data_IF_354042166672
#
_entry.id   IF_354042166672
#
_cell.length_a   1.000
_cell.length_b   1.000
_cell.length_c   1.000
_cell.angle_alpha   90.00
_cell.angle_beta   90.00
_cell.angle_gamma   90.00
#
_symmetry.space_group_name_H-M   'P 1'
#
loop_
_entity.id
_entity.type
_entity.pdbx_description
1 polymer ?
#
# COMPACT_ATOMS: atom_id res chain seq x y z
N UNK A 1 33.45 -16.77 45.58
CA UNK A 1 32.38 -17.94 44.02
C UNK A 1 30.61 -17.30 43.74
N UNK A 2 30.45 -16.69 44.31
CA UNK A 2 29.15 -15.53 43.92
C UNK A 2 29.54 -15.03 42.55
N UNK A 3 30.52 -14.06 42.77
CA UNK A 3 30.87 -13.23 41.45
C UNK A 3 31.33 -13.98 40.31
N UNK A 4 31.32 -15.17 40.19
CA UNK A 4 31.61 -16.21 38.75
C UNK A 4 30.11 -16.53 38.43
N UNK A 5 29.37 -16.70 39.23
CA UNK A 5 28.14 -17.12 39.36
C UNK A 5 27.33 -15.98 38.65
N UNK A 6 27.34 -14.80 39.06
CA UNK A 6 26.72 -13.82 38.46
C UNK A 6 26.93 -13.58 37.47
N UNK A 7 28.36 -13.17 37.25
CA UNK A 7 28.96 -12.83 35.33
C UNK A 7 28.44 -14.34 34.85
N UNK A 8 28.35 -15.54 35.02
CA UNK A 8 27.93 -16.25 33.92
C UNK A 8 26.22 -16.45 33.75
N UNK A 9 25.79 -16.07 34.75
CA UNK A 9 24.34 -15.78 34.84
C UNK A 9 23.64 -14.73 33.63
N UNK A 10 24.73 -13.70 34.37
CA UNK A 10 24.52 -12.44 32.71
C UNK A 10 25.59 -12.62 31.45
N UNK A 11 26.11 -13.53 31.43
CA UNK A 11 26.52 -14.20 29.78
C UNK A 11 25.32 -14.74 29.40
N UNK A 12 24.64 -15.78 30.01
CA UNK A 12 23.28 -16.81 29.57
C UNK A 12 22.41 -15.60 29.63
N UNK A 13 22.32 -14.54 29.94
CA UNK A 13 21.09 -13.79 30.05
C UNK A 13 21.44 -12.94 28.96
N UNK A 14 22.84 -12.05 28.31
CA UNK A 14 23.14 -11.81 27.60
C UNK A 14 22.81 -12.64 25.98
N UNK A 15 23.37 -13.60 25.91
CA UNK A 15 23.05 -14.29 24.97
C UNK A 15 21.82 -14.80 24.18
N UNK A 16 20.98 -15.47 25.52
CA UNK A 16 19.37 -15.37 24.90
C UNK A 16 18.90 -13.87 24.77
N UNK A 17 19.59 -13.07 25.02
CA UNK A 17 18.66 -11.89 24.55
C UNK A 17 19.31 -11.62 23.17
N UNK A 18 20.53 -11.91 22.67
CA UNK A 18 20.81 -11.51 21.50
C UNK A 18 21.03 -12.60 20.21
N UNK A 19 19.97 -13.81 21.10
CA UNK A 19 19.22 -14.83 19.95
C UNK A 19 18.38 -14.61 19.49
N UNK A 20 16.56 -13.81 20.98
CA UNK A 20 16.23 -13.07 20.35
C UNK A 20 15.82 -11.92 19.73
N UNK A 21 17.39 -11.47 19.86
CA UNK A 21 17.47 -10.10 18.91
C UNK A 21 17.38 -10.97 17.37
N UNK A 22 18.18 -11.52 17.14
CA UNK A 22 18.60 -12.64 16.14
C UNK A 22 17.00 -13.02 15.13
N UNK A 23 16.40 -13.67 15.71
CA UNK A 23 15.20 -14.17 15.71
C UNK A 23 14.47 -13.14 15.32
N UNK A 24 13.75 -12.40 15.95
CA UNK A 24 13.36 -11.24 15.96
C UNK A 24 13.81 -10.88 14.22
N UNK A 25 14.62 -10.49 13.62
CA UNK A 25 15.70 -9.47 12.56
C UNK A 25 15.21 -10.65 11.09
N UNK A 26 15.85 -11.81 11.59
CA UNK A 26 14.70 -12.95 10.85
C UNK A 26 13.35 -13.14 10.45
N UNK A 27 12.78 -13.10 11.32
CA UNK A 27 11.27 -12.67 11.25
C UNK A 27 10.74 -11.46 10.52
N UNK A 28 11.51 -10.29 10.27
CA UNK A 28 11.31 -9.12 9.92
C UNK A 28 11.33 -9.34 8.23
N UNK A 29 12.82 -10.02 7.94
CA UNK A 29 13.50 -9.99 7.09
C UNK A 29 12.80 -10.95 6.08
N UNK A 30 12.05 -12.03 6.70
CA UNK A 30 11.41 -12.94 5.93
C UNK A 30 9.70 -12.11 5.66
N UNK A 31 9.10 -11.47 6.21
CA UNK A 31 8.20 -11.00 5.89
C UNK A 31 8.37 -9.71 5.10
N UNK A 32 9.48 -8.81 4.86
CA UNK A 32 9.77 -8.37 4.01
C UNK A 32 10.10 -8.74 2.72
N UNK A 33 11.00 -10.35 3.06
CA UNK A 33 10.64 -11.05 1.46
C UNK A 33 9.92 -11.42 1.12
N UNK A 34 8.50 -11.82 1.43
CA UNK A 34 7.23 -12.11 1.72
C UNK A 34 6.73 -10.82 0.46
N UNK A 35 6.47 -9.98 1.35
CA UNK A 35 5.97 -8.38 0.94
C UNK A 35 6.39 -8.13 -0.81
N UNK A 36 8.05 -8.28 -0.51
CA UNK A 36 8.61 -7.99 -2.01
C UNK A 36 8.32 -8.86 -2.72
N UNK A 37 8.42 -10.57 -3.09
CA UNK A 37 7.50 -11.48 -3.61
C UNK A 37 6.33 -11.27 -4.39
N UNK A 38 5.41 -10.63 -3.37
CA UNK A 38 3.89 -10.23 -3.56
C UNK A 38 3.97 -9.34 -3.84
N UNK A 39 4.83 -8.36 -3.71
CA UNK A 39 5.00 -7.09 -5.03
C UNK A 39 5.54 -7.29 -6.48
N UNK A 40 6.46 -8.44 -6.51
CA UNK A 40 6.67 -8.36 -7.96
C UNK A 40 5.61 -9.23 -8.78
N UNK A 41 4.85 -10.27 -8.16
CA UNK A 41 3.89 -11.14 -9.00
C UNK A 41 2.95 -10.09 -8.92
N UNK A 42 2.71 -9.02 -8.40
CA UNK A 42 1.35 -8.02 -8.86
C UNK A 42 2.05 -7.02 -10.05
N UNK A 43 3.35 -6.90 -10.12
CA UNK A 43 3.74 -6.20 -11.37
C UNK A 43 3.51 -6.79 -12.24
N UNK A 44 4.42 -8.68 -12.02
CA UNK A 44 4.26 -9.29 -13.16
C UNK A 44 2.74 -9.59 -14.05
N UNK A 45 1.75 -9.68 -13.17
CA UNK A 45 0.37 -9.69 -13.72
C UNK A 45 -0.53 -8.39 -14.30
N UNK A 46 0.43 -7.11 -13.90
CA UNK A 46 -0.44 -6.10 -14.31
C UNK A 46 0.58 -5.95 -15.83
N UNK A 47 1.86 -6.33 -15.96
CA UNK A 47 2.14 -6.45 -17.27
C UNK A 47 2.12 -7.27 -18.22
N UNK A 48 1.08 -8.32 -18.07
CA UNK A 48 0.52 -9.30 -18.78
C UNK A 48 -0.37 -8.37 -20.00
N UNK A 49 -0.59 -8.31 -21.06
CA UNK A 49 -1.29 -7.96 -22.08
C UNK A 49 -2.76 -8.92 -21.94
N UNK A 50 -3.85 -7.99 -21.95
CA UNK A 50 -5.34 -8.78 -21.72
C UNK A 50 -5.43 -10.26 -22.92
N UNK A 51 -6.20 -10.94 -22.40
CA UNK A 51 -6.42 -12.05 -23.82
C UNK A 51 -7.23 -11.11 -25.01
N UNK A 52 -6.75 -11.99 -25.90
CA UNK A 52 -7.44 -11.50 -27.07
C UNK A 52 -8.75 -11.75 -26.94
N UNK A 53 -9.43 -10.70 -27.89
CA UNK A 53 -10.65 -10.73 -27.91
C UNK A 53 -11.70 -12.12 -28.22
N UNK A 54 -10.89 -13.04 -28.84
CA UNK A 54 -11.25 -13.98 -29.29
C UNK A 54 -11.40 -15.02 -28.46
N UNK A 55 -10.87 -15.06 -26.73
CA UNK A 55 -10.79 -16.10 -25.89
C UNK A 55 -11.69 -15.67 -24.86
N UNK A 56 -11.98 -14.73 -24.59
CA UNK A 56 -13.34 -14.02 -23.78
C UNK A 56 -14.94 -14.93 -24.30
N UNK A 57 -15.12 -15.33 -25.43
CA UNK A 57 -15.87 -15.45 -26.02
C UNK A 57 -16.95 -16.65 -25.52
N UNK A 58 -16.05 -17.57 -24.66
CA UNK A 58 -15.82 -19.17 -24.60
C UNK A 58 -15.92 -19.35 -22.91
N UNK A 59 -16.45 -18.45 -21.85
CA UNK A 59 -16.35 -18.52 -20.17
C UNK A 59 -18.21 -19.11 -20.27
N UNK A 60 -18.41 -19.70 -19.20
CA UNK A 60 -19.85 -19.79 -18.91
C UNK A 60 -19.81 -18.32 -17.92
N UNK A 61 -20.96 -18.49 -17.79
CA UNK A 61 -22.06 -17.07 -17.05
C UNK A 61 -22.11 -17.79 -15.26
N UNK A 62 -21.13 -17.40 -14.75
CA UNK A 62 -21.57 -17.46 -13.23
C UNK A 62 -20.29 -17.16 -12.21
N UNK A 63 -19.23 -16.46 -12.35
CA UNK A 63 -18.03 -16.31 -11.49
C UNK A 63 -18.67 -14.78 -10.55
N UNK A 64 -18.36 -15.25 -9.49
CA UNK A 64 -18.67 -13.82 -8.37
C UNK A 64 -18.15 -12.73 -8.81
N UNK A 65 -18.97 -11.61 -9.45
CA UNK A 65 -18.29 -10.25 -9.63
C UNK A 65 -18.01 -9.94 -8.71
N UNK A 66 -16.62 -9.96 -8.52
CA UNK A 66 -15.59 -9.39 -7.24
C UNK A 66 -15.64 -7.90 -8.43
N UNK A 67 -16.39 -6.98 -7.62
CA UNK A 67 -16.85 -5.31 -8.29
C UNK A 67 -15.77 -4.54 -7.82
N UNK A 68 -14.44 -4.48 -8.53
CA UNK A 68 -13.64 -3.72 -8.04
C UNK A 68 -14.31 -2.50 -7.64
N UNK A 69 -13.92 -1.29 -6.97
CA UNK A 69 -14.28 -0.12 -7.02
C UNK A 69 -13.90 0.86 -7.82
N UNK A 70 -14.70 1.85 -8.47
CA UNK A 70 -14.37 2.63 -9.37
C UNK A 70 -14.16 4.36 -8.36
N UNK A 71 -13.02 4.59 -8.63
CA UNK A 71 -13.57 5.83 -7.91
C UNK A 71 -12.53 7.19 -8.91
N UNK A 72 -12.47 8.83 -8.52
CA UNK A 72 -12.65 9.67 -9.64
C UNK A 72 -12.15 10.54 -8.69
N UNK A 73 -11.02 11.70 -9.63
CA UNK A 73 -10.33 12.81 -9.14
C UNK A 73 -10.92 14.07 -10.21
N UNK A 74 -11.20 15.25 -9.41
CA UNK A 74 -11.66 16.01 -10.31
C UNK A 74 -10.27 16.98 -10.40
N UNK A 75 -9.78 17.37 -11.25
CA UNK A 75 -8.56 17.93 -11.25
C UNK A 75 -8.72 19.28 -11.49
N UNK A 76 -8.10 20.38 -10.86
CA UNK A 76 -8.02 21.76 -11.16
C UNK A 76 -6.34 22.13 -11.13
N UNK A 77 -6.25 23.04 -12.34
CA UNK A 77 -4.95 24.12 -11.94
C UNK A 77 -5.45 25.48 -12.26
N UNK A 78 -4.74 26.08 -11.28
CA UNK A 78 -5.22 27.75 -10.87
C UNK A 78 -6.01 27.79 -11.17
N UNK A 79 -7.18 26.86 -10.10
CA UNK A 79 -8.42 27.33 -9.77
C UNK A 79 -9.43 27.01 -10.84
N UNK A 80 -8.92 26.07 -12.16
CA UNK A 80 -10.14 26.16 -12.87
C UNK A 80 -9.75 24.55 -13.14
N UNK A 81 -11.24 23.91 -13.09
CA UNK A 81 -11.30 22.12 -13.23
C UNK A 81 -11.25 22.51 -15.03
N UNK A 82 -9.67 21.15 -15.39
CA UNK A 82 -8.97 20.83 -16.59
C UNK A 82 -9.60 19.72 -16.70
N UNK A 83 -10.22 19.03 -15.92
CA UNK A 83 -10.95 17.40 -16.11
C UNK A 83 -11.32 16.42 -14.80
N UNK A 84 -11.13 15.62 -15.20
CA UNK A 84 -11.57 14.13 -14.36
C UNK A 84 -10.94 12.84 -14.88
N UNK A 85 -10.07 12.76 -13.98
CA UNK A 85 -9.44 11.56 -13.49
C UNK A 85 -10.40 9.64 -13.18
N UNK A 86 -10.57 8.67 -13.97
CA UNK A 86 -11.12 7.61 -13.26
C UNK A 86 -10.39 6.61 -12.85
N UNK A 87 -10.32 5.49 -11.94
CA UNK A 87 -9.71 4.69 -11.64
C UNK A 87 -10.63 3.49 -11.54
N UNK A 88 -10.16 2.43 -11.58
CA UNK A 88 -10.49 1.22 -11.67
C UNK A 88 -9.55 0.60 -10.24
N UNK A 89 -9.82 0.17 -8.85
CA UNK A 89 -9.36 -0.26 -7.99
C UNK A 89 -9.30 -1.81 -7.75
N UNK A 90 -8.12 -2.58 -7.89
CA UNK A 90 -7.75 -3.95 -7.96
C UNK A 90 -8.24 -4.49 -6.35
N UNK A 91 -9.28 -4.56 -6.27
CA UNK A 91 -9.81 -4.83 -4.67
C UNK A 91 -9.46 -6.50 -4.73
N UNK A 92 -9.78 -7.35 -5.64
CA UNK A 92 -9.69 -8.45 -5.94
C UNK A 92 -8.06 -8.80 -5.19
N UNK A 93 -7.11 -7.88 -6.17
CA UNK A 93 -5.68 -8.34 -5.69
C UNK A 93 -4.98 -7.89 -4.49
N UNK A 94 -5.54 -6.36 -4.62
CA UNK A 94 -4.86 -6.10 -3.51
C UNK A 94 -6.27 -5.02 -2.01
N UNK A 95 -7.01 -6.17 -1.39
CA UNK A 95 -8.36 -5.30 -1.16
C UNK A 95 -7.96 -4.35 -0.18
N UNK A 96 -6.35 -4.45 0.85
CA UNK A 96 -6.42 -3.32 1.59
C UNK A 96 -5.91 -2.25 1.11
N UNK A 97 -5.47 -2.55 0.66
CA UNK A 97 -4.71 -0.85 -0.55
C UNK A 97 -6.00 -0.23 -1.32
N UNK A 98 -6.49 -1.23 -1.98
CA UNK A 98 -7.80 -0.30 -2.87
C UNK A 98 -8.76 0.15 -1.80
N UNK A 99 -9.11 -0.60 -0.42
CA UNK A 99 -9.90 0.06 0.29
C UNK A 99 -9.55 1.29 1.45
N UNK A 100 -8.12 1.51 1.51
CA UNK A 100 -7.14 2.68 1.67
C UNK A 100 -7.43 3.41 0.72
N UNK A 101 -7.03 3.31 -0.11
CA UNK A 101 -7.66 4.52 -1.46
C UNK A 101 -8.71 5.16 -1.90
N UNK A 102 -9.78 4.01 -1.78
CA UNK A 102 -11.61 4.43 -1.81
C UNK A 102 -11.55 5.50 -0.62
N UNK A 103 -11.46 5.02 0.51
CA UNK A 103 -11.54 5.74 1.73
C UNK A 103 -11.11 6.60 1.64
N UNK A 104 -10.03 7.15 1.50
CA UNK A 104 -9.22 8.62 1.36
C UNK A 104 -9.79 9.49 -0.01
N UNK A 105 -10.17 8.90 -0.76
CA UNK A 105 -10.89 9.17 -2.06
C UNK A 105 -12.03 9.88 -1.30
N UNK A 106 -13.15 8.84 -0.48
CA UNK A 106 -14.41 9.53 -0.06
C UNK A 106 -14.56 10.39 0.77
N UNK A 107 -13.43 10.51 1.86
CA UNK A 107 -13.20 10.86 3.23
C UNK A 107 -14.17 10.37 4.56
N UNK A 108 -14.48 9.29 4.30
CA UNK A 108 -15.37 8.76 4.93
C UNK A 108 -14.89 8.05 6.34
N UNK A 109 -13.23 8.07 6.56
CA UNK A 109 -12.57 7.83 8.02
C UNK A 109 -12.87 8.59 8.59
N UNK A 110 -12.58 10.23 8.68
CA UNK A 110 -12.80 11.21 9.72
C UNK A 110 -11.53 11.83 9.73
N UNK A 111 -10.90 11.89 11.01
CA UNK A 111 -9.54 12.82 11.15
C UNK A 111 -8.67 11.32 11.60
N UNK A 112 -7.10 11.50 11.35
CA UNK A 112 -6.26 10.81 11.71
C UNK A 112 -5.91 11.55 13.14
N UNK A 113 -5.89 10.12 13.92
CA UNK A 113 -5.65 10.50 15.43
C UNK A 113 -3.82 11.02 15.92
N UNK A 114 -3.51 10.72 14.87
CA UNK A 114 -2.13 11.04 15.46
C UNK A 114 -1.44 12.61 14.47
N UNK A 115 -2.14 12.90 13.26
CA UNK A 115 -1.97 13.96 12.92
C UNK A 115 -3.15 15.09 12.95
N UNK A 116 -4.18 14.53 13.79
CA UNK A 116 -5.64 15.74 13.30
C UNK A 116 -6.11 16.15 12.26
N UNK A 117 -4.92 15.69 11.19
CA UNK A 117 -5.34 16.03 9.62
C UNK A 117 -6.85 15.16 9.08
N UNK A 118 -7.68 15.78 8.53
CA UNK A 118 -8.50 14.97 7.61
C UNK A 118 -8.17 13.83 6.82
N UNK A 119 -8.69 12.55 6.56
CA UNK A 119 -8.05 11.40 5.73
C UNK A 119 -8.82 11.55 4.54
N UNK A 120 -8.64 12.32 4.01
CA UNK A 120 -9.38 12.95 2.72
C UNK A 120 -8.24 12.90 1.62
N UNK A 121 -8.00 12.93 0.24
CA UNK A 121 -7.60 13.50 -1.10
C UNK A 121 -7.80 14.86 -1.22
N UNK A 122 -9.30 15.08 -1.23
CA UNK A 122 -9.89 16.20 -1.23
C UNK A 122 -9.13 17.73 -0.63
N UNK A 123 -8.17 18.67 -1.78
CA UNK A 123 -8.01 19.66 -1.46
C UNK A 123 -6.39 19.31 -1.49
N UNK A 124 -5.59 17.83 -1.65
CA UNK A 124 -4.30 17.79 -1.46
C UNK A 124 -3.48 17.88 -2.91
N UNK A 125 -2.70 18.48 -2.86
CA UNK A 125 -2.25 18.68 -4.64
C UNK A 125 -1.67 17.46 -5.17
N UNK A 126 -0.88 17.64 -6.42
CA UNK A 126 0.62 16.96 -6.85
C UNK A 126 1.63 17.43 -6.63
N UNK A 127 2.23 17.54 -5.58
CA UNK A 127 3.86 18.03 -5.32
C UNK A 127 4.77 17.49 -6.24
N UNK A 128 4.27 16.46 -6.87
CA UNK A 128 6.07 16.30 -7.56
C UNK A 128 5.23 15.58 -9.02
N UNK A 129 5.99 16.28 -10.18
CA UNK A 129 5.56 15.97 -11.54
C UNK A 129 6.58 16.08 -12.03
N UNK A 130 6.67 14.96 -13.47
CA UNK A 130 7.53 14.67 -14.01
C UNK A 130 7.38 14.40 -15.41
N UNK A 131 7.68 14.87 -16.35
CA UNK A 131 7.04 14.76 -17.54
C UNK A 131 7.42 13.41 -18.17
N UNK A 132 6.62 13.28 -18.85
CA UNK A 132 6.80 11.62 -19.47
C UNK A 132 6.83 10.51 -18.56
N UNK A 133 6.70 10.80 -17.35
CA UNK A 133 7.22 9.49 -16.23
C UNK A 133 5.78 9.65 -15.34
N UNK A 134 5.23 10.34 -14.75
CA UNK A 134 4.34 10.45 -13.19
C UNK A 134 4.26 11.77 -13.06
N UNK A 135 3.05 11.45 -12.18
CA UNK A 135 2.52 12.55 -11.14
C UNK A 135 2.45 11.81 -9.98
N UNK A 136 2.81 12.75 -8.79
CA UNK A 136 2.60 12.19 -7.22
C UNK A 136 1.98 13.42 -6.37
N UNK A 137 0.98 13.01 -5.79
CA UNK A 137 0.34 13.87 -4.92
C UNK A 137 -0.13 12.41 -3.96
N UNK A 138 -1.12 12.70 -2.85
CA UNK A 138 -1.57 11.87 -2.23
C UNK A 138 -0.91 12.68 -0.25
N UNK A 139 -0.07 13.32 -0.93
CA UNK A 139 0.21 14.08 1.07
C UNK A 139 -0.50 15.15 1.33
N UNK A 140 -1.55 14.49 1.93
CA UNK A 140 -2.76 15.54 2.55
C UNK A 140 -1.76 16.35 4.04
N UNK A 141 -0.97 15.91 4.92
CA UNK A 141 -0.48 16.35 5.40
C UNK A 141 0.57 17.45 5.79
N UNK A 142 1.49 17.61 5.37
CA UNK A 142 2.66 18.16 4.50
C UNK A 142 2.65 18.81 3.30
N UNK A 143 1.93 18.21 2.13
CA UNK A 143 2.15 18.85 0.80
C UNK A 143 3.91 18.70 -0.16
N UNK A 144 4.25 17.94 0.39
CA UNK A 144 5.81 17.99 0.05
C UNK A 144 6.39 16.45 -0.96
#
# INVERSE_FOLDING_TARGET
EEVRAQRAEQERRAALAAEQRAAAQRRQEEQRLADNKRKAELLERLARPAPAPEEAAQAPAAAPVNLNPHVFFEIAVDGALIGRIEFELFADLVPKTAENFRCLCTGERGSSQRSRVKLTFQGSDFHRIIPGFMCQGGDFTRGD
#
